data_IF_346918393330
#
_entry.id   IF_346918393330
#
_cell.length_a   1.000
_cell.length_b   1.000
_cell.length_c   1.000
_cell.angle_alpha   90.00
_cell.angle_beta   90.00
_cell.angle_gamma   90.00
#
_symmetry.space_group_name_H-M   'P 1'
#
loop_
_entity.id
_entity.type
_entity.pdbx_description
1 polymer ?
#
# COMPACT_ATOMS: atom_id res chain seq x y z
N UNK A 1 33.58 32.65 45.52
CA UNK A 1 34.08 33.17 46.56
C UNK A 1 33.58 34.43 46.66
N UNK A 2 32.52 35.31 47.04
CA UNK A 2 32.27 35.49 48.29
C UNK A 2 32.61 36.63 48.95
N UNK A 3 32.10 37.86 49.57
CA UNK A 3 30.60 37.77 49.43
C UNK A 3 30.39 39.46 49.38
N UNK A 4 29.28 39.74 49.53
CA UNK A 4 27.54 39.73 51.03
C UNK A 4 28.45 40.25 51.80
N UNK A 5 27.34 41.07 52.52
CA UNK A 5 26.14 41.55 52.20
C UNK A 5 25.42 42.30 53.05
N UNK A 6 23.76 42.77 53.27
CA UNK A 6 23.82 43.70 54.07
C UNK A 6 23.26 44.94 53.94
N UNK A 7 21.99 45.38 54.85
CA UNK A 7 20.70 45.01 55.66
C UNK A 7 20.22 46.27 55.87
N UNK A 8 18.31 46.47 55.62
CA UNK A 8 17.28 45.66 55.63
C UNK A 8 15.95 46.26 55.04
N UNK A 9 15.01 46.36 55.46
CA UNK A 9 13.84 45.08 55.86
C UNK A 9 12.38 45.29 55.68
N UNK A 10 12.30 44.25 55.89
CA UNK A 10 9.86 44.20 56.26
C UNK A 10 9.23 45.56 55.49
N UNK A 11 8.30 45.14 55.26
CA UNK A 11 6.92 44.11 55.15
C UNK A 11 5.62 45.08 55.85
N UNK A 12 4.44 43.69 55.81
CA UNK A 12 3.13 44.60 56.31
C UNK A 12 2.38 45.23 55.41
N UNK A 13 1.37 45.42 55.04
CA UNK A 13 0.34 44.26 55.53
C UNK A 13 -1.26 44.14 54.50
N UNK A 14 -1.80 43.17 54.86
CA UNK A 14 -3.00 42.73 53.75
C UNK A 14 -4.45 43.63 54.08
N UNK A 15 -5.41 43.84 52.53
CA UNK A 15 -6.48 43.18 52.86
C UNK A 15 -7.72 43.97 51.91
N UNK A 16 -8.42 42.92 51.95
CA UNK A 16 -9.62 42.15 50.49
C UNK A 16 -10.86 43.46 50.67
N UNK A 17 -11.48 43.47 49.45
CA UNK A 17 -12.54 43.43 49.12
C UNK A 17 -13.26 43.39 47.79
N UNK A 18 -14.88 42.95 47.35
CA UNK A 18 -15.02 42.61 45.79
C UNK A 18 -15.99 43.93 45.29
N UNK A 19 -16.72 43.36 43.96
CA UNK A 19 -17.48 44.05 43.37
C UNK A 19 -17.70 45.06 43.05
N UNK A 20 -18.65 45.63 41.73
CA UNK A 20 -19.12 44.82 41.16
C UNK A 20 -19.63 45.98 39.41
N UNK A 21 -19.73 45.42 38.06
CA UNK A 21 -20.45 45.82 37.33
C UNK A 21 -20.15 47.51 37.05
N UNK A 22 -20.06 47.86 35.77
CA UNK A 22 -20.88 47.58 34.45
C UNK A 22 -20.48 47.26 32.98
N UNK A 23 -21.46 46.60 32.15
CA UNK A 23 -20.99 46.20 31.04
C UNK A 23 -21.04 47.08 29.83
N UNK A 24 -20.78 47.78 29.02
CA UNK A 24 -21.22 48.20 27.72
C UNK A 24 -20.84 46.96 26.82
N UNK A 25 -22.32 47.00 26.34
CA UNK A 25 -22.74 46.67 25.36
C UNK A 25 -22.30 47.19 24.02
N UNK A 26 -21.45 46.56 22.90
CA UNK A 26 -21.24 47.34 21.70
C UNK A 26 -21.57 46.53 20.74
N UNK A 27 -23.17 47.48 20.31
CA UNK A 27 -23.45 46.42 18.97
C UNK A 27 -22.58 46.65 17.82
N UNK A 28 -21.61 45.02 17.55
CA UNK A 28 -21.35 44.75 16.41
C UNK A 28 -22.61 44.24 15.54
N UNK A 29 -22.61 44.90 14.17
CA UNK A 29 -23.55 44.36 13.26
C UNK A 29 -22.92 43.47 12.60
N UNK A 30 -23.07 42.27 12.84
CA UNK A 30 -22.45 41.04 11.59
C UNK A 30 -22.78 40.93 10.02
N UNK A 31 -21.74 41.82 9.55
CA UNK A 31 -21.98 42.12 8.01
C UNK A 31 -21.54 40.66 7.44
N UNK A 32 -22.09 39.77 6.87
CA UNK A 32 -22.16 38.47 6.28
C UNK A 32 -21.38 39.22 4.92
N UNK A 33 -20.10 39.29 4.97
CA UNK A 33 -19.09 39.58 3.64
C UNK A 33 -19.12 38.55 2.49
N UNK A 34 -19.95 38.15 1.70
CA UNK A 34 -19.74 36.95 0.28
C UNK A 34 -18.49 37.14 0.22
N UNK A 35 -17.34 36.05 0.72
CA UNK A 35 -16.14 36.00 0.10
C UNK A 35 -16.43 35.16 -1.14
N UNK A 36 -16.58 35.96 -2.31
CA UNK A 36 -16.14 35.35 -3.36
C UNK A 36 -15.37 34.33 -3.71
N UNK A 37 -15.39 33.02 -4.62
CA UNK A 37 -14.09 32.17 -4.47
C UNK A 37 -13.01 33.10 -5.39
N UNK A 38 -12.21 33.02 -4.89
CA UNK A 38 -10.28 33.19 -5.50
C UNK A 38 -10.45 31.94 -6.62
N UNK A 39 -10.80 32.08 -7.68
CA UNK A 39 -10.66 31.68 -8.64
C UNK A 39 -8.97 31.40 -9.17
N UNK A 40 -7.73 30.56 -8.59
CA UNK A 40 -6.31 30.52 -8.72
C UNK A 40 -6.29 30.05 -10.24
N UNK A 41 -6.52 30.80 -11.22
CA UNK A 41 -6.08 30.63 -12.93
C UNK A 41 -4.73 29.93 -12.96
N UNK A 42 -4.77 28.65 -13.21
CA UNK A 42 -3.40 27.81 -13.25
C UNK A 42 -3.01 28.14 -14.51
N UNK A 43 -2.03 28.93 -14.92
CA UNK A 43 -1.47 28.66 -16.26
C UNK A 43 -1.70 27.72 -17.32
N UNK A 44 -2.72 26.80 -17.69
CA UNK A 44 -2.49 25.94 -18.61
C UNK A 44 -1.64 26.58 -20.12
N UNK A 45 0.08 26.14 -19.51
CA UNK A 45 0.63 26.57 -21.25
C UNK A 45 0.27 25.87 -22.38
N UNK A 46 0.34 25.95 -23.19
CA UNK A 46 -0.83 25.20 -24.58
C UNK A 46 0.41 24.61 -24.87
N UNK A 47 -0.48 23.51 -25.10
CA UNK A 47 0.45 21.99 -25.25
C UNK A 47 0.62 21.93 -26.59
N UNK A 48 1.55 22.59 -27.24
CA UNK A 48 2.05 23.27 -28.40
C UNK A 48 3.71 22.84 -29.12
N UNK A 49 4.52 22.56 -28.11
CA UNK A 49 5.44 21.79 -28.11
C UNK A 49 6.47 20.53 -27.81
N UNK A 50 6.89 20.41 -28.37
CA UNK A 50 7.79 18.66 -29.03
C UNK A 50 7.99 18.34 -27.89
N UNK A 51 7.09 17.01 -27.11
CA UNK A 51 7.91 16.50 -26.18
C UNK A 51 7.51 14.84 -27.22
N UNK A 52 7.88 13.95 -26.45
CA UNK A 52 7.71 12.18 -27.23
C UNK A 52 6.44 11.67 -26.25
N UNK A 53 5.91 10.97 -26.75
CA UNK A 53 4.43 10.13 -26.09
C UNK A 53 5.17 9.51 -24.62
N UNK A 54 5.36 10.30 -23.31
CA UNK A 54 5.71 9.47 -22.45
C UNK A 54 5.79 8.22 -22.07
N UNK A 55 6.54 7.63 -21.67
CA UNK A 55 6.61 6.32 -21.12
C UNK A 55 6.07 6.02 -20.01
N UNK A 56 4.95 5.32 -19.38
CA UNK A 56 4.68 5.75 -18.24
C UNK A 56 4.87 5.12 -16.84
N UNK A 57 5.25 6.15 -16.10
CA UNK A 57 6.01 5.98 -14.84
C UNK A 57 5.00 5.16 -13.66
N UNK A 58 5.73 5.16 -13.04
CA UNK A 58 5.43 4.65 -11.58
C UNK A 58 6.09 5.93 -10.58
N UNK A 59 5.04 6.41 -10.03
CA UNK A 59 5.45 8.49 -9.57
C UNK A 59 5.85 7.90 -8.00
N UNK A 60 6.75 8.65 -7.54
CA UNK A 60 6.86 9.34 -6.19
C UNK A 60 6.22 10.57 -5.86
N UNK A 61 5.46 9.78 -4.77
CA UNK A 61 4.49 10.55 -3.75
C UNK A 61 5.11 12.45 -3.16
N UNK A 62 4.61 13.51 -4.23
CA UNK A 62 5.26 14.44 -3.59
C UNK A 62 5.32 14.96 -2.09
N UNK A 63 6.49 15.59 -1.44
CA UNK A 63 5.92 15.86 -0.27
C UNK A 63 4.82 16.79 0.18
N UNK A 64 4.35 17.69 -0.25
CA UNK A 64 3.54 18.17 0.44
C UNK A 64 2.12 17.23 0.47
N UNK A 65 1.78 16.05 -0.38
CA UNK A 65 0.68 14.81 -0.53
C UNK A 65 1.37 14.19 0.77
N UNK A 66 2.62 14.10 1.80
CA UNK A 66 2.41 13.33 2.82
C UNK A 66 3.00 13.64 3.89
N UNK A 67 2.43 15.27 4.26
CA UNK A 67 2.25 15.86 5.20
C UNK A 67 0.85 15.45 6.27
N UNK A 68 1.07 14.97 7.58
CA UNK A 68 0.15 14.14 8.45
C UNK A 68 -0.80 13.20 7.67
N UNK A 69 -0.03 12.32 6.25
CA UNK A 69 -0.71 11.75 5.90
C UNK A 69 0.32 10.47 5.32
N UNK A 70 1.52 10.16 6.11
CA UNK A 70 2.62 9.18 5.08
C UNK A 70 2.92 8.01 5.48
N UNK A 71 2.07 7.58 6.41
CA UNK A 71 0.98 6.20 6.56
C UNK A 71 0.32 5.39 5.18
N UNK A 72 -0.32 6.28 4.75
CA UNK A 72 -0.89 5.60 3.65
C UNK A 72 0.31 5.69 2.33
N UNK A 73 1.35 6.38 2.32
CA UNK A 73 2.11 6.33 1.38
C UNK A 73 3.69 5.17 1.14
N UNK A 74 3.76 5.14 2.56
CA UNK A 74 4.60 4.21 2.84
C UNK A 74 4.44 3.09 3.74
N UNK A 75 5.17 1.84 3.34
CA UNK A 75 4.72 0.53 4.06
C UNK A 75 5.16 0.46 4.85
N UNK A 76 4.21 -0.69 5.69
CA UNK A 76 4.27 -1.46 7.14
C UNK A 76 5.14 -2.53 7.12
N UNK A 77 5.37 -3.46 6.42
CA UNK A 77 5.20 -5.04 6.73
C UNK A 77 6.14 -5.75 5.29
N UNK A 78 5.88 -4.77 4.39
CA UNK A 78 6.78 -5.51 3.11
C UNK A 78 7.24 -3.85 2.11
N UNK A 79 8.46 -4.01 1.96
CA UNK A 79 9.20 -2.77 0.90
C UNK A 79 9.20 -3.46 -0.23
N UNK A 80 8.81 -2.78 -1.49
CA UNK A 80 8.92 -3.54 -2.68
C UNK A 80 8.90 -2.40 -3.63
N UNK A 81 10.50 -2.27 -4.51
CA UNK A 81 10.62 -1.51 -5.11
C UNK A 81 11.79 -0.69 -4.79
N UNK A 82 12.29 0.38 -5.87
CA UNK A 82 13.80 1.33 -5.64
C UNK A 82 13.37 2.01 -4.29
N UNK A 83 11.84 2.92 -4.44
CA UNK A 83 11.87 3.89 -3.89
C UNK A 83 11.31 3.31 -2.49
N UNK A 84 11.91 2.22 -1.93
CA UNK A 84 10.89 1.67 -0.44
C UNK A 84 12.52 0.68 -0.07
N UNK A 85 13.44 0.49 -1.14
CA UNK A 85 13.85 -0.08 -0.77
C UNK A 85 15.30 -0.31 0.83
N UNK A 86 15.28 -1.11 1.25
CA UNK A 86 15.92 -0.96 2.98
C UNK A 86 14.84 -0.35 3.96
N UNK A 87 13.55 0.31 3.53
CA UNK A 87 12.56 1.05 4.48
C UNK A 87 12.09 -0.10 5.31
N UNK A 88 11.99 -0.92 5.04
CA UNK A 88 11.04 -2.31 5.50
C UNK A 88 11.41 -2.32 7.44
N UNK A 89 10.05 -1.76 8.02
CA UNK A 89 9.37 -2.18 9.54
C UNK A 89 10.19 -3.68 9.87
N UNK A 90 9.99 -4.68 9.02
CA UNK A 90 9.88 -5.92 9.72
C UNK A 90 10.94 -6.71 9.05
N UNK A 91 11.78 -6.88 9.04
CA UNK A 91 13.29 -7.76 8.68
C UNK A 91 13.11 -8.90 8.52
N UNK A 92 12.27 -9.76 9.44
CA UNK A 92 11.72 -10.87 9.19
C UNK A 92 11.16 -11.19 7.63
N UNK A 93 10.05 -10.45 7.12
CA UNK A 93 9.90 -10.55 5.56
C UNK A 93 10.86 -10.13 4.99
N UNK A 94 11.78 -9.29 4.61
CA UNK A 94 12.56 -9.25 3.72
C UNK A 94 13.79 -10.52 3.62
N UNK A 95 13.84 -11.14 4.66
CA UNK A 95 14.40 -12.52 5.34
C UNK A 95 14.09 -13.37 4.63
N UNK A 96 12.50 -13.35 4.71
CA UNK A 96 11.76 -14.40 4.07
C UNK A 96 11.06 -14.23 2.12
N UNK A 97 12.00 -13.43 2.07
CA UNK A 97 12.13 -13.01 0.31
C UNK A 97 13.16 -13.87 -0.42
N UNK A 98 14.03 -14.02 0.84
CA UNK A 98 15.00 -14.56 0.17
C UNK A 98 15.23 -16.52 0.64
N UNK A 99 14.33 -17.08 1.32
CA UNK A 99 13.94 -17.82 1.33
C UNK A 99 12.95 -18.22 0.37
N UNK A 100 11.82 -17.28 0.21
CA UNK A 100 11.00 -17.72 -1.28
C UNK A 100 11.87 -17.85 -2.66
N UNK A 101 13.21 -16.88 -2.40
CA UNK A 101 13.58 -17.58 -3.52
C UNK A 101 14.56 -18.34 -3.39
N UNK A 102 15.03 -18.85 -2.74
CA UNK A 102 15.67 -20.34 -2.46
C UNK A 102 14.95 -21.69 -3.09
N UNK A 103 13.23 -21.14 -2.33
CA UNK A 103 13.03 -22.31 -2.77
C UNK A 103 12.19 -22.80 -4.41
N UNK A 104 12.06 -21.71 -5.00
CA UNK A 104 12.12 -21.15 -6.58
C UNK A 104 13.10 -21.72 -7.07
N UNK A 105 14.45 -21.97 -7.21
CA UNK A 105 15.64 -21.95 -7.16
C UNK A 105 15.88 -23.86 -7.17
N UNK A 106 15.47 -24.09 -5.86
CA UNK A 106 15.42 -25.72 -5.64
C UNK A 106 14.55 -26.52 -6.43
N UNK A 107 13.45 -25.76 -6.17
CA UNK A 107 12.46 -26.50 -7.73
C UNK A 107 12.78 -26.19 -9.25
N UNK A 108 13.59 -25.13 -9.36
CA UNK A 108 13.96 -25.23 -10.83
C UNK A 108 15.76 -25.36 -11.41
N UNK A 109 16.62 -26.12 -10.79
CA UNK A 109 17.67 -26.60 -10.68
C UNK A 109 18.02 -27.48 -12.59
N UNK A 110 18.83 -26.70 -13.31
CA UNK A 110 20.02 -25.81 -12.56
C UNK A 110 19.75 -24.84 -12.40
N UNK A 111 19.01 -24.25 -12.99
CA UNK A 111 18.50 -22.62 -12.50
C UNK A 111 18.81 -21.83 -11.14
N UNK A 112 20.01 -21.08 -10.91
CA UNK A 112 20.47 -20.85 -9.96
C UNK A 112 20.01 -19.20 -9.39
N UNK A 113 20.54 -18.64 -8.73
CA UNK A 113 20.24 -16.90 -8.02
C UNK A 113 20.94 -16.03 -9.41
N UNK A 114 21.70 -16.56 -10.02
CA UNK A 114 22.93 -16.00 -10.95
C UNK A 114 21.89 -15.79 -12.20
N UNK A 115 21.29 -16.90 -12.82
CA UNK A 115 20.28 -17.29 -13.79
C UNK A 115 18.96 -15.89 -13.85
N UNK A 116 18.54 -16.24 -12.50
CA UNK A 116 17.32 -15.29 -12.43
C UNK A 116 18.19 -13.93 -12.11
N UNK A 117 18.68 -13.35 -11.81
CA UNK A 117 19.72 -12.12 -11.41
C UNK A 117 19.34 -11.17 -12.75
N UNK A 118 20.59 -12.37 -13.34
CA UNK A 118 21.44 -11.79 -15.12
C UNK A 118 20.15 -11.78 -16.20
N UNK A 119 18.88 -12.01 -15.75
CA UNK A 119 17.58 -12.06 -16.47
C UNK A 119 16.72 -10.43 -16.09
N UNK A 120 17.26 -10.59 -14.91
CA UNK A 120 16.85 -8.61 -14.34
C UNK A 120 17.83 -7.76 -14.85
N UNK A 121 18.90 -8.06 -14.91
CA UNK A 121 20.13 -7.46 -15.18
C UNK A 121 20.02 -6.83 -16.64
N UNK A 122 19.72 -7.93 -17.49
CA UNK A 122 19.57 -7.54 -19.30
C UNK A 122 18.44 -6.39 -19.21
N UNK A 123 17.72 -6.10 -18.72
CA UNK A 123 16.61 -5.21 -18.67
C UNK A 123 16.26 -4.34 -17.69
N UNK A 124 17.57 -4.27 -17.14
CA UNK A 124 17.43 -3.35 -15.67
C UNK A 124 17.39 -1.72 -16.39
N UNK A 125 18.02 -1.24 -17.64
CA UNK A 125 17.66 0.28 -18.08
C UNK A 125 16.14 0.34 -18.05
N UNK A 126 15.67 -0.93 -18.53
CA UNK A 126 14.09 -0.64 -19.17
C UNK A 126 12.94 -0.70 -17.64
N UNK A 127 14.00 -1.31 -16.78
CA UNK A 127 12.67 -1.66 -15.31
C UNK A 127 13.02 -0.06 -14.98
N UNK A 128 14.32 0.40 -14.67
CA UNK A 128 14.60 1.54 -14.13
C UNK A 128 13.77 2.71 -15.02
N UNK A 129 13.26 2.59 -16.66
CA UNK A 129 12.65 3.53 -17.40
C UNK A 129 11.27 3.40 -16.98
N UNK A 130 10.45 2.83 -16.01
CA UNK A 130 9.21 2.68 -15.65
C UNK A 130 9.36 4.04 -14.19
N UNK A 131 10.39 4.30 -13.83
CA UNK A 131 10.46 5.40 -12.22
C UNK A 131 10.64 6.18 -12.71
N UNK A 132 10.04 7.30 -11.80
CA UNK A 132 10.39 9.08 -12.14
C UNK A 132 11.70 9.52 -12.49
N UNK A 133 11.89 10.32 -12.60
CA UNK A 133 13.26 11.50 -12.97
C UNK A 133 14.96 10.60 -12.54
N UNK A 134 15.55 10.55 -13.28
CA UNK A 134 16.99 10.34 -13.67
C UNK A 134 17.38 10.68 -11.99
N UNK A 135 18.48 9.97 -10.84
CA UNK A 135 18.29 10.42 -9.73
C UNK A 135 17.69 9.41 -8.70
N UNK A 136 16.15 9.04 -9.60
CA UNK A 136 15.21 8.86 -8.74
C UNK A 136 15.42 7.04 -8.12
N UNK A 137 16.55 6.52 -8.11
CA UNK A 137 16.22 5.27 -8.14
C UNK A 137 18.11 5.01 -7.98
N UNK A 138 18.77 6.02 -8.24
CA UNK A 138 20.68 5.80 -8.20
C UNK A 138 20.96 5.75 -6.89
N UNK A 139 20.01 4.99 -5.60
CA UNK A 139 20.92 4.90 -4.37
C UNK A 139 21.33 3.68 -4.54
N UNK A 140 20.81 2.62 -5.59
CA UNK A 140 21.20 1.58 -5.86
C UNK A 140 21.88 1.15 -7.10
N UNK A 141 23.30 0.78 -6.98
CA UNK A 141 23.55 0.50 -8.76
C UNK A 141 22.85 -0.83 -9.19
N UNK A 142 23.26 -1.55 -10.25
CA UNK A 142 22.61 -2.28 -11.20
C UNK A 142 22.68 -3.73 -10.90
N UNK A 143 23.18 -3.83 -10.48
CA UNK A 143 23.63 -5.51 -9.44
C UNK A 143 22.58 -5.57 -7.91
N UNK A 144 22.64 -4.50 -7.26
CA UNK A 144 21.93 -4.31 -6.01
C UNK A 144 20.12 -3.85 -6.47
N UNK A 145 20.15 -3.38 -7.36
CA UNK A 145 19.06 -2.99 -8.46
C UNK A 145 18.89 -4.83 -9.03
N UNK A 146 19.25 -5.22 -9.45
CA UNK A 146 18.80 -6.02 -10.03
C UNK A 146 17.96 -7.20 -8.70
N UNK A 147 19.09 -7.42 -7.99
CA UNK A 147 18.59 -8.37 -7.13
C UNK A 147 17.29 -8.47 -6.18
N UNK A 148 17.25 -6.29 -5.73
CA UNK A 148 16.05 -6.29 -5.29
C UNK A 148 15.00 -6.49 -5.91
N UNK A 149 14.70 -6.18 -7.32
CA UNK A 149 13.70 -6.53 -8.61
C UNK A 149 13.21 -8.21 -8.70
N UNK A 150 14.32 -8.73 -7.84
CA UNK A 150 14.36 -10.28 -8.28
C UNK A 150 13.50 -10.79 -6.81
N UNK A 151 14.19 -9.71 -5.60
CA UNK A 151 13.62 -10.69 -4.69
C UNK A 151 12.00 -10.26 -4.13
N UNK A 152 12.18 -8.89 -4.85
CA UNK A 152 10.64 -8.44 -4.40
C UNK A 152 9.91 -9.25 -5.24
N UNK A 153 9.81 -9.35 -6.87
CA UNK A 153 9.14 -10.10 -7.92
C UNK A 153 8.74 -11.26 -7.01
N UNK A 154 9.59 -12.06 -6.86
CA UNK A 154 9.38 -13.44 -6.47
C UNK A 154 8.69 -13.69 -4.61
N UNK A 155 8.79 -12.40 -4.09
CA UNK A 155 8.00 -12.44 -3.02
C UNK A 155 6.38 -12.13 -3.85
N UNK A 156 6.12 -11.03 -4.47
CA UNK A 156 4.77 -11.32 -4.97
C UNK A 156 4.06 -12.01 -5.84
N UNK A 157 5.03 -12.57 -6.32
CA UNK A 157 4.35 -14.19 -7.22
C UNK A 157 4.07 -15.28 -5.97
N UNK A 158 4.69 -15.51 -5.27
CA UNK A 158 4.41 -16.25 -3.79
C UNK A 158 3.26 -16.16 -3.32
N UNK A 159 3.41 -14.81 -2.56
CA UNK A 159 2.39 -14.47 -1.88
C UNK A 159 1.13 -14.15 -3.17
N UNK A 160 1.02 -13.91 -4.01
CA UNK A 160 -0.23 -14.17 -5.48
C UNK A 160 -0.03 -15.77 -5.17
N UNK A 161 0.32 -16.68 -5.38
CA UNK A 161 0.18 -17.69 -5.53
C UNK A 161 -0.87 -18.45 -4.54
N UNK A 162 -0.21 -18.45 -3.06
CA UNK A 162 -0.31 -18.46 -2.15
C UNK A 162 -1.79 -18.15 -1.71
N UNK A 163 -2.74 -16.74 -1.93
CA UNK A 163 -3.63 -16.38 -2.03
C UNK A 163 -4.84 -16.93 -3.22
N UNK A 164 -4.42 -16.66 -4.39
CA UNK A 164 -4.68 -17.31 -5.88
C UNK A 164 -5.45 -18.73 -5.76
N UNK A 165 -4.00 -19.72 -5.62
CA UNK A 165 -4.39 -21.24 -5.81
C UNK A 165 -5.10 -21.85 -4.05
N UNK A 166 -5.20 -21.12 -3.05
CA UNK A 166 -5.88 -21.27 -1.90
C UNK A 166 -5.02 -22.11 -1.31
N UNK A 167 -3.50 -22.02 -1.41
CA UNK A 167 -2.38 -22.85 -0.63
C UNK A 167 -2.84 -22.59 0.91
N UNK A 168 -3.74 -22.98 1.38
CA UNK A 168 -3.76 -23.12 2.79
C UNK A 168 -2.71 -23.43 3.67
N UNK A 169 -1.68 -23.97 3.32
CA UNK A 169 -0.57 -24.67 4.27
C UNK A 169 0.19 -23.47 3.84
N UNK A 170 0.70 -23.11 2.56
CA UNK A 170 1.63 -22.03 2.38
C UNK A 170 1.34 -20.95 3.38
N UNK A 171 0.20 -20.47 3.12
CA UNK A 171 -0.54 -19.43 3.87
C UNK A 171 -0.39 -19.16 5.48
N UNK A 172 -0.47 -20.60 6.21
CA UNK A 172 -0.16 -20.82 7.47
C UNK A 172 0.70 -20.77 7.68
N UNK A 173 1.93 -21.77 7.39
CA UNK A 173 3.64 -21.06 7.25
C UNK A 173 4.05 -20.10 7.45
N UNK A 174 3.62 -18.87 6.28
CA UNK A 174 3.53 -17.39 6.47
C UNK A 174 3.10 -16.74 7.75
N UNK A 175 1.51 -16.96 7.92
CA UNK A 175 1.31 -16.25 8.90
C UNK A 175 1.64 -16.74 10.49
N UNK A 176 2.71 -17.84 10.70
CA UNK A 176 3.14 -18.21 11.51
C UNK A 176 4.81 -17.84 11.63
N UNK A 177 5.37 -17.58 10.73
CA UNK A 177 6.90 -16.90 10.24
C UNK A 177 6.74 -15.34 10.47
N UNK A 178 5.30 -14.47 9.94
CA UNK A 178 5.61 -13.16 9.68
C UNK A 178 4.71 -12.80 10.73
N UNK A 179 3.64 -13.67 11.45
CA UNK A 179 2.78 -13.06 12.07
C UNK A 179 0.99 -12.94 11.28
N UNK A 180 -0.11 -13.17 12.26
CA UNK A 180 -1.05 -12.82 11.83
C UNK A 180 -1.02 -11.36 11.64
N UNK A 181 -0.50 -10.35 12.19
CA UNK A 181 -0.77 -8.66 11.98
C UNK A 181 0.33 -8.48 10.67
N UNK A 182 1.45 -8.79 10.14
CA UNK A 182 1.97 -8.57 8.98
C UNK A 182 1.21 -8.79 7.63
N UNK A 183 0.94 -9.60 7.83
CA UNK A 183 0.51 -10.34 6.57
C UNK A 183 -1.25 -9.86 6.01
N UNK A 184 -1.34 -8.61 7.09
CA UNK A 184 -2.50 -7.79 6.59
C UNK A 184 -2.29 -6.80 6.35
N UNK A 185 -0.90 -5.89 6.47
CA UNK A 185 0.14 -4.85 5.90
C UNK A 185 0.65 -5.36 4.70
N UNK A 186 0.88 -6.49 4.85
CA UNK A 186 1.66 -6.83 2.97
C UNK A 186 0.57 -6.27 1.70
N UNK A 187 -1.07 -7.10 2.35
CA UNK A 187 -1.91 -6.90 1.68
C UNK A 187 -1.99 -5.13 1.58
N UNK A 188 -1.80 -4.71 2.16
CA UNK A 188 -2.01 -3.07 1.85
C UNK A 188 -1.12 -2.60 1.25
N UNK A 189 0.15 -3.47 1.45
CA UNK A 189 1.44 -2.21 1.06
C UNK A 189 1.69 -3.12 -0.38
N UNK A 190 0.85 -4.00 -0.70
CA UNK A 190 1.05 -4.45 -1.89
C UNK A 190 0.18 -3.14 -3.12
N UNK A 191 -0.41 -2.39 -2.72
CA UNK A 191 -1.26 -1.36 -3.03
C UNK A 191 -0.58 0.23 -2.73
N UNK A 192 0.56 0.01 -2.67
CA UNK A 192 1.08 1.57 -2.12
C UNK A 192 1.55 2.05 -3.52
N UNK A 193 1.00 3.22 -3.75
CA UNK A 193 1.97 3.73 -5.05
C UNK A 193 3.38 3.70 -5.54
N UNK A 194 4.09 4.09 -4.56
CA UNK A 194 5.90 3.96 -4.55
C UNK A 194 6.27 2.42 -3.92
N UNK A 195 5.28 1.46 -3.52
CA UNK A 195 5.91 0.15 -3.54
C UNK A 195 5.52 -0.68 -4.54
N UNK A 196 5.74 -0.78 -5.97
CA UNK A 196 5.73 -1.20 -6.85
C UNK A 196 6.58 -1.82 -7.68
N UNK A 197 6.31 -2.53 -8.38
CA UNK A 197 6.98 -3.12 -9.31
C UNK A 197 6.57 -3.23 -10.77
N UNK A 198 7.27 -2.87 -12.19
CA UNK A 198 6.23 -3.18 -13.54
C UNK A 198 5.58 -4.37 -13.39
N UNK A 199 4.42 -4.74 -13.99
CA UNK A 199 3.77 -5.63 -13.38
C UNK A 199 4.15 -6.49 -14.44
N UNK A 200 4.48 -6.38 -16.25
CA UNK A 200 5.52 -7.38 -17.06
C UNK A 200 6.93 -7.70 -16.36
N UNK A 201 7.49 -7.69 -15.02
CA UNK A 201 8.59 -7.95 -14.69
C UNK A 201 8.01 -9.44 -13.71
N UNK A 202 6.54 -9.27 -13.36
CA UNK A 202 5.91 -9.71 -12.90
C UNK A 202 5.89 -11.34 -13.86
N UNK A 203 5.30 -11.04 -14.58
CA UNK A 203 5.24 -12.21 -15.69
C UNK A 203 6.80 -12.81 -16.51
N UNK A 204 7.90 -11.75 -16.33
CA UNK A 204 8.84 -12.63 -16.76
C UNK A 204 9.33 -13.20 -15.69
N UNK A 205 9.37 -13.18 -14.75
CA UNK A 205 10.20 -13.91 -13.51
C UNK A 205 8.77 -14.79 -13.47
N UNK A 206 7.48 -14.86 -13.41
CA UNK A 206 6.29 -16.09 -13.62
C UNK A 206 6.81 -16.78 -14.47
N UNK A 207 7.41 -17.03 -15.74
CA UNK A 207 7.53 -17.16 -16.91
C UNK A 207 8.75 -18.10 -16.70
N UNK A 208 10.50 -17.59 -16.04
CA UNK A 208 10.95 -18.30 -15.99
C UNK A 208 11.14 -18.95 -14.33
N UNK A 209 10.20 -18.93 -13.92
CA UNK A 209 9.98 -20.24 -12.58
C UNK A 209 9.61 -21.33 -12.90
N UNK A 210 7.97 -21.03 -13.87
CA UNK A 210 7.10 -21.92 -13.94
C UNK A 210 6.93 -22.57 -15.14
N UNK A 211 7.80 -22.29 -16.49
CA UNK A 211 7.91 -22.67 -17.68
C UNK A 211 7.19 -22.03 -18.14
N UNK A 212 5.78 -21.36 -18.43
CA UNK A 212 4.61 -21.02 -18.44
C UNK A 212 4.16 -19.62 -18.38
N UNK A 213 4.16 -19.08 -20.08
CA UNK A 213 4.81 -17.43 -20.53
C UNK A 213 3.45 -17.09 -20.23
N UNK A 214 2.16 -17.09 -20.39
CA UNK A 214 0.46 -16.95 -20.61
C UNK A 214 0.23 -16.80 -18.85
N UNK A 215 0.77 -17.72 -18.07
CA UNK A 215 0.01 -17.51 -16.92
C UNK A 215 0.73 -16.80 -15.87
N UNK A 216 1.32 -15.83 -16.29
CA UNK A 216 1.62 -14.40 -15.28
C UNK A 216 0.57 -13.59 -14.75
N UNK A 217 -0.38 -13.06 -16.01
CA UNK A 217 -1.32 -12.67 -16.30
C UNK A 217 -2.33 -13.18 -15.43
N UNK A 218 -2.63 -14.24 -16.01
CA UNK A 218 -3.54 -15.09 -14.82
C UNK A 218 -3.74 -15.32 -13.70
N UNK A 219 -2.75 -15.40 -12.96
CA UNK A 219 -1.87 -15.03 -11.53
C UNK A 219 -2.87 -13.84 -10.91
N UNK A 220 -2.25 -12.74 -11.83
CA UNK A 220 -2.57 -11.29 -11.43
C UNK A 220 -4.15 -11.13 -11.56
N UNK A 221 -5.14 -11.60 -12.53
CA UNK A 221 -6.64 -11.74 -12.65
C UNK A 221 -7.01 -12.26 -11.40
N UNK A 222 -6.65 -13.65 -11.44
CA UNK A 222 -6.89 -14.61 -10.40
C UNK A 222 -6.91 -13.52 -8.75
N UNK A 223 -5.59 -13.43 -8.78
CA UNK A 223 -5.33 -12.44 -7.28
C UNK A 223 -6.25 -11.20 -6.91
N UNK A 224 -6.18 -10.60 -8.16
CA UNK A 224 -7.11 -9.59 -7.89
C UNK A 224 -8.73 -9.78 -8.06
N UNK A 225 -9.61 -10.49 -8.79
CA UNK A 225 -10.73 -11.26 -8.40
C UNK A 225 -10.91 -11.88 -6.94
N UNK A 226 -10.11 -12.60 -6.27
CA UNK A 226 -9.91 -12.88 -4.96
C UNK A 226 -10.22 -12.02 -3.58
N UNK A 227 -8.89 -10.86 -3.98
CA UNK A 227 -8.33 -9.95 -3.10
C UNK A 227 -9.71 -8.40 -3.26
N UNK A 228 -10.21 -8.39 -4.35
CA UNK A 228 -11.55 -7.33 -4.33
C UNK A 228 -12.75 -7.80 -3.77
N UNK A 229 -12.54 -9.39 -4.35
CA UNK A 229 -13.73 -10.16 -3.95
C UNK A 229 -14.77 -9.94 -5.15
N UNK A 230 -14.60 -9.57 -6.41
CA UNK A 230 -15.38 -9.02 -7.10
C UNK A 230 -16.30 -10.48 -7.44
N UNK A 231 -17.78 -10.43 -7.41
CA UNK A 231 -18.44 -11.53 -8.21
C UNK A 231 -17.77 -12.24 -9.54
N UNK A 232 -17.30 -11.27 -10.36
CA UNK A 232 -16.78 -11.73 -11.38
C UNK A 232 -15.37 -12.88 -11.14
N UNK A 233 -15.80 -13.50 -12.18
CA UNK A 233 -14.59 -14.79 -12.59
C UNK A 233 -13.16 -13.75 -13.47
N UNK A 234 -12.53 -14.85 -12.96
CA UNK A 234 -11.13 -14.48 -13.57
C UNK A 234 -10.93 -13.69 -15.04
N UNK A 235 -11.56 -14.45 -15.87
CA UNK A 235 -11.77 -13.83 -17.34
C UNK A 235 -12.38 -12.60 -17.43
N UNK A 236 -13.64 -11.88 -16.71
CA UNK A 236 -14.16 -10.82 -16.65
C UNK A 236 -13.22 -9.66 -16.00
N UNK A 237 -12.64 -10.38 -14.97
CA UNK A 237 -11.03 -9.19 -14.20
C UNK A 237 -10.00 -9.05 -15.45
N UNK A 238 -10.00 -9.98 -16.00
CA UNK A 238 -9.00 -10.02 -17.71
C UNK A 238 -9.44 -8.92 -18.32
N UNK A 239 -10.92 -9.39 -19.44
CA UNK A 239 -11.37 -8.30 -20.20
C UNK A 239 -12.07 -6.88 -19.59
N UNK A 240 -11.38 -6.94 -18.22
CA UNK A 240 -11.40 -4.98 -17.50
C UNK A 240 -10.36 -4.67 -17.89
N UNK A 241 -9.06 -5.58 -17.81
CA UNK A 241 -7.87 -4.92 -17.60
C UNK A 241 -7.47 -4.89 -18.71
N UNK A 242 -7.59 -5.50 -19.86
CA UNK A 242 -7.32 -5.41 -21.27
C UNK A 242 -7.90 -4.54 -21.65
N UNK A 243 -9.25 -4.16 -21.54
CA UNK A 243 -10.27 -3.02 -22.20
C UNK A 243 -9.61 -1.66 -21.61
N UNK A 244 -8.97 -1.58 -20.48
CA UNK A 244 -8.34 0.09 -19.67
C UNK A 244 -7.63 0.30 -21.01
N UNK A 245 -7.44 0.55 -22.04
CA UNK A 245 -6.67 0.97 -22.88
C UNK A 245 -6.12 0.14 -24.01
N UNK A 246 -5.20 0.80 -24.90
CA UNK A 246 -4.10 0.46 -25.73
C UNK A 246 -2.88 -0.46 -25.47
N UNK A 247 -2.33 -0.27 -23.70
CA UNK A 247 -1.16 -0.76 -23.01
C UNK A 247 -1.77 -1.66 -21.75
N UNK A 248 -1.08 -2.44 -21.18
CA UNK A 248 -1.25 -3.33 -20.32
C UNK A 248 -0.94 -2.35 -19.03
N UNK A 249 -1.88 -2.29 -18.00
CA UNK A 249 -1.52 -1.93 -16.56
C UNK A 249 -0.44 -1.89 -16.40
N UNK A 250 0.82 -1.01 -16.06
CA UNK A 250 1.98 -0.76 -15.33
C UNK A 250 2.53 -1.50 -14.37
N UNK A 251 1.43 -1.53 -13.28
CA UNK A 251 2.02 -2.01 -11.32
C UNK A 251 0.39 -2.73 -11.34
N UNK A 252 0.40 -3.12 -9.96
CA UNK A 252 -0.56 -3.66 -9.56
C UNK A 252 -1.51 -2.42 -8.98
N UNK A 253 -1.31 -1.74 -8.36
CA UNK A 253 -2.48 -0.89 -8.06
C UNK A 253 -3.11 -0.18 -9.11
N UNK A 254 -2.39 0.52 -10.56
CA UNK A 254 -2.97 0.54 -11.84
C UNK A 254 -4.09 -0.71 -12.52
N UNK A 255 -3.46 -2.00 -12.14
CA UNK A 255 -4.50 -2.87 -12.48
C UNK A 255 -5.81 -3.29 -11.49
N UNK A 256 -5.32 -2.46 -10.17
CA UNK A 256 -6.36 -2.69 -9.63
C UNK A 256 -7.77 -1.44 -9.80
N UNK A 257 -6.86 -0.29 -10.24
CA UNK A 257 -7.96 0.70 -10.67
C UNK A 257 -8.48 0.71 -12.06
N UNK A 258 -7.87 -0.08 -12.45
CA UNK A 258 -8.58 -0.63 -13.79
C UNK A 258 -9.86 -1.37 -13.79
N UNK A 259 -9.59 -2.74 -12.62
CA UNK A 259 -10.85 -3.05 -12.36
C UNK A 259 -11.92 -3.12 -11.18
N UNK A 260 -11.24 -1.60 -10.18
CA UNK A 260 -12.61 -1.11 -9.74
C UNK A 260 -13.68 -0.34 -10.32
N UNK A 261 -12.59 0.56 -11.59
CA UNK A 261 -13.35 1.90 -12.04
C UNK A 261 -14.10 1.09 -13.49
N UNK A 262 -13.51 -0.25 -13.96
CA UNK A 262 -13.67 -0.84 -15.13
C UNK A 262 -15.55 -1.69 -15.03
N UNK A 263 -16.58 -0.84 -15.19
CA UNK A 263 -17.72 -1.08 -15.94
C UNK A 263 -17.39 -2.28 -16.83
N UNK A 264 -18.12 -3.74 -16.44
CA UNK A 264 -18.22 -4.52 -17.41
C UNK A 264 -19.41 -3.76 -18.49
N UNK A 265 -18.92 -4.12 -20.24
CA UNK A 265 -19.22 -2.77 -20.82
C UNK A 265 -21.09 -2.92 -21.02
N UNK A 266 -21.44 -1.91 -20.23
CA UNK A 266 -22.52 -1.51 -20.76
C UNK A 266 -23.31 -0.14 -19.51
N UNK A 267 -22.22 0.42 -19.09
CA UNK A 267 -23.20 1.88 -18.20
C UNK A 267 -21.95 2.93 -19.05
N UNK A 268 -22.89 3.85 -19.64
CA UNK A 268 -22.71 5.12 -19.75
C UNK A 268 -22.83 5.98 -18.41
N UNK A 269 -22.17 7.21 -18.28
CA UNK A 269 -22.28 8.52 -17.39
C UNK A 269 -21.72 8.13 -15.76
N UNK A 270 -21.27 9.97 -15.37
CA UNK A 270 -20.35 10.09 -14.26
C UNK A 270 -19.47 9.56 -13.47
N UNK A 271 -18.46 9.88 -13.67
CA UNK A 271 -17.54 9.52 -12.64
C UNK A 271 -16.85 9.95 -11.24
N UNK A 272 -17.95 10.68 -10.62
CA UNK A 272 -18.49 11.23 -9.37
C UNK A 272 -19.11 9.98 -8.63
N UNK A 273 -20.39 9.67 -9.36
CA UNK A 273 -21.06 8.52 -8.86
C UNK A 273 -20.36 7.52 -8.86
N UNK A 274 -19.40 6.82 -9.81
CA UNK A 274 -18.89 5.52 -10.42
C UNK A 274 -18.05 5.75 -8.70
N UNK A 275 -17.24 6.72 -8.09
CA UNK A 275 -16.30 6.83 -7.11
C UNK A 275 -17.44 6.53 -5.95
N UNK A 276 -18.43 7.44 -5.75
CA UNK A 276 -19.25 7.19 -4.96
C UNK A 276 -20.25 5.48 -4.83
N UNK A 277 -20.38 5.29 -5.81
CA UNK A 277 -20.70 3.53 -5.49
C UNK A 277 -19.78 2.51 -4.97
N UNK A 278 -18.25 3.01 -5.98
CA UNK A 278 -16.88 2.15 -5.50
C UNK A 278 -16.78 2.19 -4.03
N UNK A 279 -17.21 3.67 -3.30
CA UNK A 279 -17.14 3.48 -2.13
C UNK A 279 -18.36 3.36 -1.33
N UNK A 280 -19.65 3.27 -1.68
CA UNK A 280 -20.81 2.76 -0.86
C UNK A 280 -20.09 0.63 -1.08
N UNK A 281 -19.90 0.24 -2.14
CA UNK A 281 -19.45 -1.00 -2.27
C UNK A 281 -18.12 -1.33 -1.60
N UNK A 282 -17.62 -0.71 -1.10
CA UNK A 282 -16.21 -0.66 -0.76
C UNK A 282 -16.64 -1.01 1.14
N UNK A 283 -17.58 0.59 1.35
CA UNK A 283 -18.07 0.34 2.98
C UNK A 283 -18.63 -0.17 2.88
N UNK A 284 -19.33 -0.50 2.27
CA UNK A 284 -20.65 -1.82 2.61
C UNK A 284 -19.86 -3.30 3.17
N UNK A 285 -19.03 -3.65 1.95
CA UNK A 285 -18.02 -5.11 2.36
C UNK A 285 -17.12 -4.88 3.47
N UNK A 286 -16.51 -3.73 3.56
CA UNK A 286 -16.05 -3.50 5.14
C UNK A 286 -16.63 -3.66 6.12
N UNK A 287 -17.89 -2.89 6.12
CA UNK A 287 -19.28 -3.34 7.43
C UNK A 287 -19.52 -4.38 7.18
N UNK A 288 -19.34 -5.40 6.24
CA UNK A 288 -19.84 -6.85 6.57
C UNK A 288 -18.75 -7.96 7.37
N UNK A 289 -17.76 -7.57 6.40
CA UNK A 289 -16.35 -8.19 7.32
C UNK A 289 -15.88 -7.96 8.83
N UNK A 290 -16.58 -6.43 8.71
CA UNK A 290 -15.76 -6.15 10.25
C UNK A 290 -17.00 -6.84 11.28
N UNK A 291 -18.32 -7.09 10.51
CA UNK A 291 -19.65 -7.72 11.57
C UNK A 291 -18.86 -9.44 11.50
N UNK A 292 -18.57 -9.69 10.64
CA UNK A 292 -17.91 -10.93 10.60
C UNK A 292 -17.27 -11.19 11.60
N UNK A 293 -15.98 -10.49 11.38
CA UNK A 293 -14.83 -10.76 12.36
C UNK A 293 -15.26 -10.40 14.26
N UNK A 294 -16.04 -9.48 13.83
CA UNK A 294 -17.07 -8.85 15.35
C UNK A 294 -18.02 -10.02 15.83
N UNK A 295 -18.21 -10.65 15.25
CA UNK A 295 -19.19 -11.69 15.53
C UNK A 295 -17.97 -13.26 15.95
N UNK A 296 -17.36 -13.77 15.19
CA UNK A 296 -16.61 -14.68 15.67
C UNK A 296 -15.54 -14.44 16.50
N UNK A 297 -14.91 -13.16 16.64
CA UNK A 297 -14.52 -12.48 18.30
C UNK A 297 -15.47 -12.10 19.11
N UNK A 298 -16.51 -12.07 19.35
CA UNK A 298 -17.59 -12.47 20.39
C UNK A 298 -18.05 -13.96 20.34
N UNK A 299 -17.83 -14.26 19.70
CA UNK A 299 -17.74 -16.18 20.11
C UNK A 299 -16.84 -16.63 20.39
N UNK A 300 -15.35 -16.09 20.04
CA UNK A 300 -14.18 -16.39 20.87
C UNK A 300 -14.38 -15.77 22.56
N UNK A 301 -14.72 -14.43 22.59
CA UNK A 301 -14.90 -14.46 23.57
C UNK A 301 -15.64 -14.74 24.81
N UNK A 302 -16.95 -15.99 23.99
CA UNK A 302 -17.13 -16.04 24.46
C UNK A 302 -17.19 -17.25 26.18
N UNK A 303 -17.48 -17.22 27.39
CA UNK A 303 -16.79 -17.30 28.70
C UNK A 303 -17.18 -18.84 28.35
N UNK A 304 -17.97 -19.25 27.52
CA UNK A 304 -17.49 -21.06 27.54
C UNK A 304 -16.61 -21.76 26.60
N UNK A 305 -16.85 -20.31 25.66
CA UNK A 305 -14.88 -20.93 24.81
C UNK A 305 -14.08 -21.00 25.42
N UNK A 306 -13.58 -19.95 26.34
CA UNK A 306 -12.48 -19.45 26.95
C UNK A 306 -12.20 -20.74 28.18
N UNK A 307 -13.20 -21.44 28.57
CA UNK A 307 -13.21 -22.52 29.38
C UNK A 307 -12.71 -23.60 28.94
N UNK A 308 -13.13 -23.57 27.94
CA UNK A 308 -12.87 -25.12 26.74
C UNK A 308 -11.06 -25.22 26.27
N UNK A 309 -10.94 -23.89 26.02
CA UNK A 309 -9.10 -23.60 25.41
C UNK A 309 -8.63 -23.98 27.19
N UNK A 310 -8.76 -23.09 27.94
CA UNK A 310 -8.04 -22.82 29.31
C UNK A 310 -8.29 -24.77 29.95
N UNK A 311 -9.64 -25.26 29.81
CA UNK A 311 -9.49 -26.73 29.69
C UNK A 311 -8.07 -27.59 28.81
N UNK A 312 -8.07 -27.27 27.97
CA UNK A 312 -7.12 -27.91 26.99
C UNK A 312 -5.79 -28.02 26.98
N UNK A 313 -5.45 -26.51 27.92
CA UNK A 313 -3.95 -26.06 27.95
C UNK A 313 -3.69 -26.52 29.48
N UNK A 314 -4.45 -26.76 30.11
CA UNK A 314 -4.42 -27.61 31.18
C UNK A 314 -4.40 -29.67 30.85
N UNK A 315 -4.06 -29.85 30.03
CA UNK A 315 -4.10 -31.22 29.81
C UNK A 315 -2.57 -31.39 29.24
N UNK A 316 -2.26 -30.47 28.98
CA UNK A 316 -0.52 -30.08 28.53
C UNK A 316 0.27 -30.09 29.16
N UNK A 317 0.37 -29.98 30.24
CA UNK A 317 1.55 -29.95 31.07
C UNK A 317 1.61 -30.76 32.68
#
# INVERSE_FOLDING_TARGET
>A
MGSDNHLSTSEDSKITTQASHHVRVVDNEEREEEASPLEVSIPIQSAAETTSIGRRKIHKVPSLLRVNKEHLYTPVAVSLGPYQCGRSQFPQVEDYKVEILDSFIAANAPKDKGFFCSKIFERVDEIRGHYDQEGSTDELNDEAFAEMILLDTCFIIYFMKCRAEKMIERLYVFRQRIGWLAYRFVIMDLFKLENQIPLWVINLLYALIFDDQDNGEALVCNYLSKILNVEYNYHVVQQIIRAGGNEPPLHLLEATQRVLLGQPSNIESDPAGCLAEILKLIKGRWRRKRAETESVFKQLSHPFVLLQISKQKAFVL
#
